data_IF_166696832920
#
_entry.id   IF_166696832920
#
_cell.length_a   1.000
_cell.length_b   1.000
_cell.length_c   1.000
_cell.angle_alpha   90.00
_cell.angle_beta   90.00
_cell.angle_gamma   90.00
#
_symmetry.space_group_name_H-M   'P 1'
#
loop_
_entity.id
_entity.type
_entity.pdbx_description
1 polymer ?
#
# COMPACT_ATOMS: atom_id res chain seq x y z
N UNK A 1 4.01 23.65 -12.94
CA UNK A 1 5.14 22.81 -12.38
C UNK A 1 4.08 21.78 -11.68
N UNK A 2 3.25 20.95 -11.96
CA UNK A 2 2.47 19.71 -11.21
C UNK A 2 3.35 18.57 -11.56
N UNK A 3 4.35 18.25 -12.40
CA UNK A 3 5.00 16.51 -12.28
C UNK A 3 6.24 16.80 -11.35
N UNK A 4 6.78 18.04 -10.54
CA UNK A 4 7.76 17.84 -9.38
C UNK A 4 7.28 17.85 -8.46
N UNK A 5 5.87 18.01 -7.79
CA UNK A 5 5.70 17.78 -6.23
C UNK A 5 5.01 16.51 -5.95
N UNK A 6 4.62 15.59 -7.11
CA UNK A 6 4.24 14.12 -7.35
C UNK A 6 4.93 13.42 -6.84
N UNK A 7 6.18 13.25 -6.84
CA UNK A 7 7.50 12.71 -6.53
C UNK A 7 7.89 12.46 -5.21
N UNK A 8 7.87 13.97 -4.53
CA UNK A 8 8.45 13.96 -2.80
C UNK A 8 7.54 13.76 -2.29
N UNK A 9 6.10 13.52 -2.26
CA UNK A 9 5.18 13.05 -1.13
C UNK A 9 4.96 12.19 -0.86
N UNK A 10 5.35 11.47 0.48
CA UNK A 10 4.84 10.06 0.49
C UNK A 10 3.45 10.00 0.65
N UNK A 11 2.85 9.23 0.18
CA UNK A 11 1.19 8.27 0.27
C UNK A 11 0.65 8.95 1.54
N UNK A 12 -0.52 9.23 1.43
CA UNK A 12 -1.08 9.26 2.73
C UNK A 12 -1.73 8.13 2.93
N UNK A 13 -1.63 7.74 4.37
CA UNK A 13 -1.90 6.10 4.87
C UNK A 13 -2.94 6.31 4.71
N UNK A 14 -3.65 5.38 3.94
CA UNK A 14 -5.49 4.85 3.96
C UNK A 14 -6.54 4.99 4.81
N UNK A 15 -5.70 4.60 6.35
CA UNK A 15 -6.30 4.62 7.53
C UNK A 15 -6.80 6.21 8.02
N UNK A 16 -5.91 7.25 7.39
CA UNK A 16 -6.71 8.53 7.73
C UNK A 16 -7.57 8.60 7.06
N UNK A 17 -7.88 7.98 5.90
CA UNK A 17 -9.58 8.05 5.30
C UNK A 17 -10.90 7.75 6.12
N UNK A 18 -10.37 6.52 5.98
CA UNK A 18 -11.26 4.85 6.64
C UNK A 18 -10.12 4.23 7.49
N UNK A 19 -10.16 4.38 9.11
CA UNK A 19 -9.95 4.29 10.24
C UNK A 19 -10.28 2.56 10.32
N UNK A 20 -11.26 2.07 9.58
CA UNK A 20 -11.56 0.47 9.45
C UNK A 20 -10.29 -0.25 8.63
N UNK A 21 -9.81 0.58 7.59
CA UNK A 21 -8.90 -0.41 6.60
C UNK A 21 -7.60 -1.43 7.45
N UNK A 22 -7.73 -3.00 7.66
CA UNK A 22 -6.68 -3.14 8.52
C UNK A 22 -5.53 -2.61 7.81
N UNK A 23 -4.71 -2.73 9.06
CA UNK A 23 -3.47 -2.54 9.05
C UNK A 23 -2.33 -3.31 7.63
N UNK A 24 -2.65 -4.16 7.24
CA UNK A 24 -1.88 -5.25 6.57
C UNK A 24 -2.49 -4.86 4.89
N UNK A 25 -3.60 -4.42 4.93
CA UNK A 25 -4.20 -3.69 3.95
C UNK A 25 -3.47 -2.74 3.28
N UNK A 26 -3.62 -1.77 4.63
CA UNK A 26 -2.78 0.07 4.59
C UNK A 26 -1.46 -0.13 3.83
N UNK A 27 -0.52 -1.33 4.59
CA UNK A 27 0.71 -1.38 4.30
C UNK A 27 1.20 -2.22 2.48
N UNK A 28 0.10 -2.55 2.46
CA UNK A 28 0.50 -3.21 0.79
C UNK A 28 0.12 -2.00 0.42
N UNK A 29 -1.10 -1.32 0.12
CA UNK A 29 -1.22 0.25 -0.75
C UNK A 29 -0.47 1.23 -0.70
N UNK A 30 0.54 1.25 0.46
CA UNK A 30 1.67 2.09 0.69
C UNK A 30 2.71 1.74 -0.03
N UNK A 31 2.92 0.13 0.32
CA UNK A 31 3.47 -0.57 -0.64
C UNK A 31 4.01 -0.48 -2.48
N UNK A 32 2.45 -0.22 -3.07
CA UNK A 32 2.12 -0.25 -4.09
C UNK A 32 2.45 1.00 -4.65
N UNK A 33 2.37 2.12 -3.89
CA UNK A 33 2.92 3.61 -3.93
C UNK A 33 4.01 4.48 -3.97
N UNK A 34 5.11 3.32 -3.37
CA UNK A 34 6.26 3.33 -3.03
C UNK A 34 7.09 4.27 -4.22
N UNK A 35 7.72 5.62 -3.90
CA UNK A 35 8.16 6.21 -5.07
C UNK A 35 9.42 5.50 -5.40
N UNK A 36 10.11 4.85 -4.80
CA UNK A 36 11.22 4.06 -5.43
C UNK A 36 10.88 2.76 -5.72
N UNK A 37 10.93 2.51 -7.18
CA UNK A 37 10.94 1.25 -7.47
C UNK A 37 10.80 0.00 -6.83
N UNK A 38 12.14 -0.07 -6.43
CA UNK A 38 12.97 -1.04 -5.38
C UNK A 38 11.83 -1.35 -3.93
N UNK A 39 11.60 -0.17 -3.71
CA UNK A 39 11.12 -0.62 -2.18
C UNK A 39 9.24 -0.91 -2.67
N UNK A 40 8.77 -1.36 -4.11
CA UNK A 40 7.63 -1.12 -4.22
C UNK A 40 7.36 -3.31 -4.59
N UNK A 41 6.00 -3.70 -4.35
CA UNK A 41 5.94 -4.87 -4.53
C UNK A 41 6.33 -5.27 -6.42
N UNK A 42 7.24 -6.21 -6.88
CA UNK A 42 7.56 -6.35 -7.84
C UNK A 42 6.91 -7.35 -8.61
N UNK A 43 5.70 -7.94 -8.55
CA UNK A 43 5.30 -8.79 -9.44
C UNK A 43 4.05 -8.75 -9.13
N UNK A 44 3.17 -9.12 -9.67
CA UNK A 44 0.75 -9.22 -8.85
C UNK A 44 1.19 -10.32 -8.38
N UNK A 45 2.12 -11.41 -8.50
CA UNK A 45 1.77 -12.42 -8.22
C UNK A 45 2.01 -12.51 -6.40
N UNK A 46 2.75 -11.25 -6.25
CA UNK A 46 3.46 -11.25 -4.88
C UNK A 46 2.21 -10.20 -4.03
N UNK A 47 1.49 -9.33 -4.88
CA UNK A 47 0.27 -8.56 -4.61
C UNK A 47 -0.58 -9.86 -4.26
N UNK A 48 -1.08 -10.63 -5.46
CA UNK A 48 -2.57 -12.14 -4.93
C UNK A 48 -1.97 -12.39 -4.03
N UNK A 49 -0.76 -12.90 -3.70
CA UNK A 49 -0.24 -13.75 -2.04
C UNK A 49 -0.43 -12.93 -1.14
N UNK A 50 -0.25 -11.51 -0.96
CA UNK A 50 -0.29 -10.74 0.26
C UNK A 50 -2.23 -10.42 0.38
N UNK A 51 -2.81 -10.64 -0.47
CA UNK A 51 -4.14 -10.26 -0.51
C UNK A 51 -5.03 -11.86 -0.22
N UNK A 52 -4.59 -12.87 -0.51
CA UNK A 52 -4.89 -13.53 0.10
C UNK A 52 -4.38 -13.87 1.45
N UNK A 53 -3.00 -13.71 2.03
CA UNK A 53 -3.28 -13.56 3.37
C UNK A 53 -4.01 -12.94 4.45
N UNK A 54 -4.17 -11.54 3.71
CA UNK A 54 -4.82 -10.39 3.90
C UNK A 54 -6.30 -11.06 4.72
N UNK A 55 -7.00 -11.30 3.47
CA UNK A 55 -8.25 -11.92 3.17
C UNK A 55 -8.65 -13.11 4.70
N UNK A 56 -7.44 -14.12 4.45
CA UNK A 56 -7.56 -15.35 5.59
C UNK A 56 -7.11 -15.01 7.04
N UNK A 57 -6.57 -13.91 7.27
CA UNK A 57 -5.93 -13.13 8.58
C UNK A 57 -7.74 -13.01 9.40
N UNK A 58 -7.09 -13.77 10.74
CA UNK A 58 -8.75 -13.14 11.35
C UNK A 58 -9.03 -12.12 11.70
N UNK A 59 -10.14 -11.69 11.75
CA UNK A 59 -10.55 -10.23 11.70
C UNK A 59 -10.51 -9.75 13.23
N UNK A 60 -9.32 -9.07 13.86
CA UNK A 60 -9.18 -8.54 15.09
C UNK A 60 -9.76 -7.49 15.77
#
# INVERSE_FOLDING_TARGET
>A
DIAFHHRHTPAPDPREREPSVPEAMADLVLSLMAKEPDERVQTAGEVAGRLQEISNAPRS
#
